data_IF_794715545485
#
_entry.id   IF_794715545485
#
_cell.length_a   1.000
_cell.length_b   1.000
_cell.length_c   1.000
_cell.angle_alpha   90.00
_cell.angle_beta   90.00
_cell.angle_gamma   90.00
#
_symmetry.space_group_name_H-M   'P 1'
#
loop_
_entity.id
_entity.type
_entity.pdbx_description
1 polymer ?
#
# COMPACT_ATOMS: atom_id res chain seq x y z
N UNK A 1 -35.02 25.46 2.55
CA UNK A 1 -34.83 24.30 3.37
C UNK A 1 -34.18 23.01 2.50
N UNK A 2 -35.23 22.68 1.18
CA UNK A 2 -34.51 22.00 0.21
C UNK A 2 -33.03 22.23 -0.13
N UNK A 3 -32.39 23.76 -0.53
CA UNK A 3 -31.60 23.60 -0.65
C UNK A 3 -30.39 23.71 -0.15
N UNK A 4 -30.29 23.58 1.64
CA UNK A 4 -29.10 23.24 2.52
C UNK A 4 -29.02 21.91 2.57
N UNK A 5 -30.03 21.43 2.56
CA UNK A 5 -30.20 19.64 2.58
C UNK A 5 -29.39 18.99 1.54
N UNK A 6 -29.66 20.07 0.56
CA UNK A 6 -28.67 18.86 -1.11
C UNK A 6 -27.38 19.40 -0.83
N UNK A 7 -27.20 20.92 -0.09
CA UNK A 7 -25.78 20.84 0.24
C UNK A 7 -24.87 20.01 0.92
N UNK A 8 -25.65 19.81 2.06
CA UNK A 8 -25.28 18.69 2.67
C UNK A 8 -24.90 17.22 2.69
N UNK A 9 -26.28 16.80 2.13
CA UNK A 9 -26.11 15.53 0.76
C UNK A 9 -24.99 15.25 0.11
N UNK A 10 -24.64 16.62 -0.44
CA UNK A 10 -23.89 16.24 -1.57
C UNK A 10 -22.33 16.22 -1.03
N UNK A 11 -21.87 17.22 0.41
CA UNK A 11 -21.05 16.99 0.99
C UNK A 11 -20.70 15.76 1.56
N UNK A 12 -21.76 15.22 1.96
CA UNK A 12 -21.87 13.69 2.83
C UNK A 12 -21.30 12.79 1.63
N UNK A 13 -21.62 12.75 0.55
CA UNK A 13 -21.26 11.97 -0.73
C UNK A 13 -20.27 11.86 -0.72
N UNK A 14 -19.74 13.38 -1.17
CA UNK A 14 -17.91 13.60 -1.08
C UNK A 14 -17.10 13.10 -0.16
N UNK A 15 -17.61 12.97 0.98
CA UNK A 15 -16.76 12.53 2.57
C UNK A 15 -17.10 11.46 2.22
N UNK A 16 -17.57 10.98 1.94
CA UNK A 16 -18.04 9.15 1.79
C UNK A 16 -17.17 8.57 0.61
N UNK A 17 -17.18 8.84 -0.94
CA UNK A 17 -16.31 8.84 -1.53
C UNK A 17 -15.00 8.95 -1.18
N UNK A 18 -14.37 9.81 -0.66
CA UNK A 18 -13.41 10.30 -0.28
C UNK A 18 -12.55 8.87 0.48
N UNK A 19 -13.58 8.73 1.56
CA UNK A 19 -12.85 7.81 3.01
C UNK A 19 -12.79 6.10 2.23
N UNK A 20 -13.90 5.98 1.19
CA UNK A 20 -13.75 4.91 0.35
C UNK A 20 -12.56 4.82 -0.22
N UNK A 21 -12.20 5.95 -1.27
CA UNK A 21 -10.90 5.78 -2.22
C UNK A 21 -10.25 5.83 -1.40
N UNK A 22 -9.81 6.19 0.02
CA UNK A 22 -8.39 6.29 0.77
C UNK A 22 -8.41 4.65 1.31
N UNK A 23 -9.32 4.18 1.58
CA UNK A 23 -9.46 2.84 2.36
C UNK A 23 -9.40 1.74 1.11
N UNK A 24 -10.05 1.76 0.10
CA UNK A 24 -10.21 0.53 -0.73
C UNK A 24 -9.13 1.01 -2.38
N UNK A 25 -8.88 2.00 -2.37
CA UNK A 25 -8.02 2.13 -3.84
C UNK A 25 -6.82 2.44 -3.30
N UNK A 26 -6.52 3.61 -2.03
CA UNK A 26 -5.32 4.01 -1.59
C UNK A 26 -4.19 3.27 -0.93
N UNK A 27 -5.33 2.47 0.01
CA UNK A 27 -4.82 1.99 1.33
C UNK A 27 -4.23 2.80 2.54
N UNK A 28 -4.05 1.92 3.56
CA UNK A 28 -3.55 2.49 4.76
C UNK A 28 -1.41 1.73 4.36
N UNK A 29 -1.03 2.68 4.93
CA UNK A 29 0.54 2.33 5.57
C UNK A 29 0.65 1.44 6.20
N UNK A 30 1.07 -0.19 5.54
CA UNK A 30 1.45 -1.20 6.43
C UNK A 30 3.17 -1.00 6.54
N UNK A 31 3.74 -1.57 8.20
CA UNK A 31 5.08 -1.13 8.44
C UNK A 31 5.73 0.44 8.23
N UNK A 32 7.03 0.68 8.43
CA UNK A 32 7.47 1.80 8.46
C UNK A 32 8.08 1.48 7.54
N UNK A 33 8.44 3.06 7.24
CA UNK A 33 9.65 3.59 6.16
C UNK A 33 10.29 2.30 6.04
N UNK A 34 11.36 1.65 5.04
CA UNK A 34 12.45 1.49 4.84
C UNK A 34 13.28 1.92 3.82
N UNK A 35 14.05 2.52 4.52
CA UNK A 35 15.32 3.44 3.52
C UNK A 35 15.91 2.50 2.70
N UNK A 36 16.56 3.14 1.78
CA UNK A 36 17.55 2.83 0.86
C UNK A 36 18.81 3.13 1.84
N UNK A 37 20.30 2.73 1.49
CA UNK A 37 21.43 3.29 2.80
C UNK A 37 21.95 4.91 2.61
N UNK A 38 21.65 5.44 1.60
CA UNK A 38 21.90 6.75 1.23
C UNK A 38 20.67 7.35 1.60
N UNK A 39 19.90 7.11 1.80
CA UNK A 39 18.47 7.61 2.32
C UNK A 39 17.40 8.48 1.07
N UNK A 40 18.20 8.11 -0.41
CA UNK A 40 17.38 9.12 -1.31
C UNK A 40 16.03 8.44 -1.59
N UNK A 41 15.76 7.26 -1.43
CA UNK A 41 14.52 6.38 -2.05
C UNK A 41 14.11 5.71 -0.86
N UNK A 42 12.81 5.40 -0.20
CA UNK A 42 11.97 4.75 0.75
C UNK A 42 10.88 3.91 -0.17
N UNK A 43 10.56 2.32 0.38
CA UNK A 43 9.54 1.57 0.08
C UNK A 43 8.43 2.00 1.28
N UNK A 44 7.24 1.57 0.80
CA UNK A 44 6.38 1.41 1.88
C UNK A 44 5.16 0.56 1.79
N UNK A 45 4.56 -0.22 2.32
CA UNK A 45 3.97 -1.05 2.09
C UNK A 45 2.49 -0.54 2.19
N UNK A 46 1.23 -0.83 1.31
CA UNK A 46 0.44 -0.06 1.60
C UNK A 46 -1.16 -1.41 1.38
N UNK A 47 -1.66 -1.54 2.83
CA UNK A 47 -2.93 -2.46 3.00
C UNK A 47 -4.00 -1.85 2.32
N UNK A 48 -5.13 -2.88 1.60
CA UNK A 48 -6.25 -2.31 1.24
C UNK A 48 -7.26 -2.53 1.97
N UNK A 49 -8.25 -2.05 2.36
CA UNK A 49 -9.18 -2.67 3.14
C UNK A 49 -9.95 -4.04 2.48
N UNK A 50 -9.98 -5.35 3.54
CA UNK A 50 -10.48 -5.92 2.85
C UNK A 50 -11.36 -6.80 3.71
N UNK A 51 -12.77 -7.05 3.57
CA UNK A 51 -13.63 -7.43 4.39
C UNK A 51 -13.71 -9.03 4.51
N UNK A 52 -12.16 -9.51 4.09
CA UNK A 52 -12.22 -11.23 4.84
C UNK A 52 -11.76 -10.60 6.36
N UNK A 53 -10.49 -9.64 6.18
CA UNK A 53 -10.03 -8.91 7.49
C UNK A 53 -10.81 -9.63 8.83
N UNK A 54 -12.11 -9.51 8.85
CA UNK A 54 -13.08 -9.68 9.53
C UNK A 54 -13.93 -11.12 9.62
N UNK A 55 -13.72 -11.84 8.47
CA UNK A 55 -14.21 -13.22 8.88
C UNK A 55 -13.30 -13.99 10.00
N UNK A 56 -13.40 -14.45 11.13
CA UNK A 56 -12.41 -15.37 11.54
C UNK A 56 -12.17 -16.75 10.71
N UNK A 57 -11.09 -16.76 10.61
CA UNK A 57 -10.37 -18.16 9.77
C UNK A 57 -9.65 -18.63 10.53
N UNK A 58 -10.37 -20.29 10.99
CA UNK A 58 -10.38 -20.96 11.84
C UNK A 58 -8.72 -22.04 10.70
N UNK A 59 -7.52 -21.70 11.63
CA UNK A 59 -6.45 -22.27 11.18
C UNK A 59 -5.89 -23.37 11.93
N UNK A 60 -5.69 -24.57 11.34
CA UNK A 60 -5.35 -25.64 12.30
C UNK A 60 -3.84 -25.06 12.73
N UNK A 61 -3.78 -25.84 13.85
CA UNK A 61 -2.24 -25.46 14.45
C UNK A 61 -1.44 -25.87 13.70
N UNK A 62 -0.27 -24.69 13.58
CA UNK A 62 0.95 -24.80 12.79
C UNK A 62 0.80 -23.87 11.55
N UNK A 63 -0.67 -23.66 10.93
CA UNK A 63 -0.83 -22.61 9.83
C UNK A 63 -0.17 -21.24 9.83
N UNK A 64 -0.06 -20.98 10.76
CA UNK A 64 0.27 -19.56 10.92
C UNK A 64 -1.20 -18.74 11.06
N UNK A 65 -0.86 -17.58 10.86
CA UNK A 65 -2.00 -15.97 10.32
C UNK A 65 -2.53 -16.16 9.24
N UNK A 66 -3.53 -17.23 8.29
CA UNK A 66 -3.15 -17.55 7.08
C UNK A 66 -4.04 -16.19 6.45
N UNK A 67 -5.06 -15.46 7.53
CA UNK A 67 -5.22 -13.91 7.11
C UNK A 67 -4.48 -12.90 6.23
N UNK A 68 -3.58 -13.15 6.61
CA UNK A 68 -2.78 -12.23 5.85
C UNK A 68 -2.26 -12.55 4.81
N UNK A 69 -2.18 -13.81 3.86
CA UNK A 69 -2.52 -14.12 2.91
C UNK A 69 -3.59 -13.57 2.10
N UNK A 70 -4.70 -12.94 2.54
CA UNK A 70 -5.73 -12.89 1.74
C UNK A 70 -6.30 -10.92 1.75
N UNK A 71 -5.44 -10.38 2.11
CA UNK A 71 -5.21 -9.01 2.02
C UNK A 71 -4.53 -8.04 1.03
N UNK A 72 -4.56 -7.98 -0.07
CA UNK A 72 -3.87 -7.13 -1.32
C UNK A 72 -3.79 -6.00 -0.66
N UNK A 73 -2.76 -5.21 -1.59
CA UNK A 73 -2.15 -3.73 -1.70
C UNK A 73 -1.28 -3.47 -2.29
N UNK A 74 -0.54 -2.91 -2.15
CA UNK A 74 0.66 -2.26 -3.10
C UNK A 74 1.92 -2.10 -2.55
N UNK A 75 3.34 -2.51 -2.97
CA UNK A 75 4.31 -1.86 -2.67
C UNK A 75 4.43 -0.69 -3.24
N UNK A 76 4.88 0.36 -2.55
CA UNK A 76 5.37 1.54 -3.20
C UNK A 76 6.38 2.24 -2.77
N UNK A 77 7.19 2.79 -3.85
CA UNK A 77 8.29 3.52 -3.57
C UNK A 77 8.45 4.51 -3.47
N UNK A 78 8.96 5.89 -2.86
CA UNK A 78 9.09 7.01 -2.80
C UNK A 78 10.07 7.57 -2.90
N UNK A 79 10.95 8.58 -3.25
CA UNK A 79 11.99 9.59 -2.83
C UNK A 79 11.97 10.16 -1.61
N UNK A 80 12.90 10.56 -1.08
CA UNK A 80 12.82 11.06 0.33
C UNK A 80 11.92 12.35 0.49
N UNK A 81 11.81 13.17 -0.42
CA UNK A 81 10.48 13.93 -0.13
C UNK A 81 9.58 13.12 -0.52
N UNK A 82 9.06 12.13 -0.80
CA UNK A 82 7.34 11.53 -0.49
C UNK A 82 7.38 11.97 -1.82
N UNK A 83 7.99 11.88 -2.99
CA UNK A 83 7.22 11.98 -4.75
C UNK A 83 7.34 10.34 -5.10
N UNK A 84 5.97 9.57 -5.37
CA UNK A 84 5.87 8.47 -5.61
C UNK A 84 6.79 8.40 -7.10
N UNK A 85 7.69 6.83 -7.22
CA UNK A 85 8.48 6.83 -8.03
C UNK A 85 7.90 5.96 -8.68
N UNK A 86 7.21 4.56 -7.97
CA UNK A 86 6.52 3.74 -8.59
C UNK A 86 5.66 3.02 -7.73
N UNK A 87 5.16 1.97 -8.12
CA UNK A 87 4.23 1.32 -7.05
C UNK A 87 4.03 -0.10 -8.41
N UNK A 88 3.44 -1.34 -7.10
CA UNK A 88 2.83 -2.70 -7.71
C UNK A 88 2.17 -3.12 -6.91
N UNK A 89 0.58 -4.08 -7.49
CA UNK A 89 -0.09 -4.52 -6.08
C UNK A 89 0.44 -5.95 -6.62
N UNK A 90 -0.33 -6.32 -5.05
CA UNK A 90 0.04 -7.73 -4.69
C UNK A 90 -1.02 -8.08 -4.07
N UNK A 91 -1.43 -9.09 -4.30
CA UNK A 91 -2.69 -9.89 -3.78
C UNK A 91 -2.57 -10.59 -1.86
N UNK A 92 -1.51 -10.58 -1.28
CA UNK A 92 -1.08 -10.20 -0.19
C UNK A 92 0.36 -9.80 0.14
N UNK A 93 -0.16 -8.42 0.20
CA UNK A 93 1.28 -7.27 0.76
C UNK A 93 1.44 -7.85 1.92
N UNK A 94 0.81 -8.26 2.42
CA UNK A 94 1.30 -8.69 4.16
C UNK A 94 2.47 -9.87 3.91
N UNK A 95 3.02 -10.46 3.30
CA UNK A 95 3.59 -11.50 3.40
C UNK A 95 4.63 -11.16 2.67
N UNK A 96 4.68 -10.12 1.89
CA UNK A 96 5.52 -9.62 0.60
C UNK A 96 7.11 -9.39 1.35
N UNK A 97 7.80 -10.72 0.64
CA UNK A 97 9.68 -10.10 1.36
C UNK A 97 9.97 -8.76 0.57
N UNK A 98 10.68 -8.29 0.89
CA UNK A 98 11.34 -6.76 -0.26
C UNK A 98 12.72 -6.63 0.27
N UNK A 99 13.44 -6.59 -0.93
CA UNK A 99 14.75 -6.29 -1.00
C UNK A 99 15.54 -4.74 -1.89
N UNK A 100 16.08 -4.40 -1.47
CA UNK A 100 16.63 -3.44 -2.68
C UNK A 100 18.04 -3.81 -3.08
N UNK A 101 17.69 -3.22 -4.37
CA UNK A 101 18.86 -3.71 -5.37
C UNK A 101 19.60 -2.36 -5.51
N UNK A 102 20.89 -2.21 -6.55
CA UNK A 102 21.24 -1.00 -7.14
C UNK A 102 20.35 0.18 -7.72
N UNK A 103 19.25 -0.43 -8.69
CA UNK A 103 18.65 0.36 -9.31
C UNK A 103 17.31 0.01 -9.06
N UNK A 104 16.89 -0.88 -8.59
CA UNK A 104 15.52 -0.78 -8.22
C UNK A 104 14.94 -1.60 -6.64
N UNK A 105 13.39 -2.04 -6.91
CA UNK A 105 13.06 -2.43 -5.28
C UNK A 105 12.58 -3.96 -6.03
N UNK A 106 13.11 -4.84 -5.65
CA UNK A 106 12.30 -6.67 -5.85
C UNK A 106 11.09 -6.36 -4.54
N UNK A 107 10.29 -6.93 -4.93
CA UNK A 107 9.43 -8.06 -4.02
C UNK A 107 8.46 -8.64 -4.24
N UNK A 108 9.04 -10.15 -3.42
CA UNK A 108 8.54 -11.50 -3.59
C UNK A 108 7.69 -11.83 -2.53
N UNK A 109 5.72 -12.44 -3.05
CA UNK A 109 4.81 -12.61 -2.59
C UNK A 109 4.01 -13.77 -2.91
N UNK A 110 3.06 -13.41 -3.48
CA UNK A 110 1.79 -13.98 -4.19
C UNK A 110 2.04 -13.55 -6.07
N UNK A 111 2.50 -12.36 -5.82
CA UNK A 111 3.64 -12.05 -7.19
C UNK A 111 5.39 -11.64 -7.22
N UNK A 112 5.84 -11.32 -8.63
CA UNK A 112 7.13 -11.15 -8.47
C UNK A 112 6.69 -9.64 -8.64
N UNK A 113 7.22 -8.55 -8.03
CA UNK A 113 7.42 -7.61 -8.03
C UNK A 113 9.37 -6.90 -8.53
N UNK A 114 8.96 -5.93 -9.53
CA UNK A 114 10.29 -5.43 -9.73
C UNK A 114 10.01 -3.41 -9.84
N UNK A 115 10.40 -2.71 -8.86
CA UNK A 115 10.03 -1.28 -9.31
C UNK A 115 11.34 -0.96 -9.61
N UNK A 116 11.56 -0.17 -11.08
CA UNK A 116 12.98 0.33 -11.29
C UNK A 116 13.07 1.69 -10.77
N UNK A 117 14.34 2.42 -10.30
CA UNK A 117 14.39 3.55 -9.86
C UNK A 117 14.84 4.21 -11.11
N UNK A 118 14.11 5.25 -11.35
CA UNK A 118 14.48 6.08 -12.40
C UNK A 118 15.38 6.96 -12.53
N UNK A 119 16.82 6.68 -12.48
CA UNK A 119 17.98 7.60 -12.23
C UNK A 119 17.97 8.12 -11.03
N UNK A 120 19.88 7.76 -10.11
CA UNK A 120 20.39 8.38 -9.71
C UNK A 120 19.78 9.71 -9.69
N UNK A 121 19.67 10.28 -7.95
CA UNK A 121 19.53 11.35 -7.13
C UNK A 121 21.01 11.58 -7.77
N UNK A 122 20.85 12.86 -8.93
CA UNK A 122 22.82 13.60 -9.42
C UNK A 122 22.97 14.49 -7.86
N UNK A 123 24.33 14.36 -7.89
CA UNK A 123 24.38 15.15 -6.74
C UNK A 123 24.92 16.11 -7.34
N UNK A 124 24.37 17.44 -6.60
CA UNK A 124 24.78 18.71 -7.18
C UNK A 124 26.06 19.39 -6.44
#
# INVERSE_FOLDING_TARGET
>A
MNRIKLMLGTALAVFLAYQAYGWFYYGTPYQGRNYTPDQAFYYQKYRLFSWRTWIPIMTMPGDGDSSRYSVGGYLRVFKADGTLVGQSYDGCIAVVEVSWYDDAVGGFGCSEHLIALSAKATPD
#
